data_IF_546679887364
#
_entry.id   IF_546679887364
#
_cell.length_a   1.000
_cell.length_b   1.000
_cell.length_c   1.000
_cell.angle_alpha   90.00
_cell.angle_beta   90.00
_cell.angle_gamma   90.00
#
_symmetry.space_group_name_H-M   'P 1'
#
loop_
_entity.id
_entity.type
_entity.pdbx_description
1 polymer ?
#
# COMPACT_ATOMS: atom_id res chain seq x y z
N UNK A 1 -26.77 22.76 -12.50
CA UNK A 1 -25.10 22.95 -11.84
C UNK A 1 -25.29 23.29 -10.28
N UNK A 2 -25.41 24.31 -9.43
CA UNK A 2 -24.77 24.45 -8.66
C UNK A 2 -25.60 23.43 -7.60
N UNK A 3 -26.68 22.46 -7.90
CA UNK A 3 -27.39 21.44 -7.05
C UNK A 3 -26.52 20.12 -7.02
N UNK A 4 -25.54 20.07 -8.10
CA UNK A 4 -24.30 18.71 -8.56
C UNK A 4 -23.40 18.95 -7.61
N UNK A 5 -22.88 20.58 -7.97
CA UNK A 5 -21.38 20.73 -6.98
C UNK A 5 -21.86 20.25 -5.55
N UNK A 6 -22.69 20.93 -5.06
CA UNK A 6 -23.01 20.67 -3.29
C UNK A 6 -23.35 19.13 -2.89
N UNK A 7 -23.63 18.61 -4.14
CA UNK A 7 -24.16 17.07 -4.06
C UNK A 7 -22.36 16.20 -3.87
N UNK A 8 -21.92 16.49 -4.45
CA UNK A 8 -20.37 16.52 -4.71
C UNK A 8 -19.19 16.53 -3.49
N UNK A 9 -19.42 17.84 -3.07
CA UNK A 9 -18.93 18.63 -1.92
C UNK A 9 -19.85 17.51 -0.65
N UNK A 10 -20.82 17.17 -0.43
CA UNK A 10 -21.32 16.84 0.33
C UNK A 10 -20.69 15.20 0.63
N UNK A 11 -20.80 14.36 -0.41
CA UNK A 11 -20.38 13.07 -1.18
C UNK A 11 -18.68 12.52 -0.65
N UNK A 12 -18.13 14.24 -1.04
CA UNK A 12 -16.73 13.90 -0.11
C UNK A 12 -16.44 14.06 0.94
N UNK A 13 -16.87 14.94 1.91
CA UNK A 13 -17.47 15.92 3.40
C UNK A 13 -18.03 14.40 4.04
N UNK A 14 -19.09 13.97 3.45
CA UNK A 14 -18.93 12.11 4.28
C UNK A 14 -18.28 11.36 4.30
N UNK A 15 -18.06 10.78 3.09
CA UNK A 15 -16.73 9.83 2.77
C UNK A 15 -15.58 10.01 3.58
N UNK A 16 -14.78 11.20 3.31
CA UNK A 16 -14.06 11.46 3.92
C UNK A 16 -13.52 11.86 5.07
N UNK A 17 -14.86 11.89 5.90
CA UNK A 17 -15.11 12.16 7.46
C UNK A 17 -15.28 10.79 8.06
N UNK A 18 -16.06 9.78 7.60
CA UNK A 18 -16.30 8.24 7.41
C UNK A 18 -14.68 7.85 7.63
N UNK A 19 -14.55 7.99 6.68
CA UNK A 19 -12.76 7.38 5.98
C UNK A 19 -11.70 8.14 7.33
N UNK A 20 -11.87 9.08 7.64
CA UNK A 20 -10.89 9.94 8.90
C UNK A 20 -11.03 8.87 10.08
N UNK A 21 -12.21 9.00 10.46
CA UNK A 21 -12.49 8.14 11.67
C UNK A 21 -12.37 6.82 11.47
N UNK A 22 -13.00 6.18 10.51
CA UNK A 22 -12.92 4.66 11.10
C UNK A 22 -11.10 3.98 10.14
N UNK A 23 -10.65 5.14 9.49
CA UNK A 23 -8.98 4.59 9.04
C UNK A 23 -8.46 5.13 10.51
N UNK A 24 -8.55 6.22 11.56
CA UNK A 24 -7.95 6.60 12.73
C UNK A 24 -8.59 4.96 13.64
N UNK A 25 -9.62 4.40 13.56
CA UNK A 25 -10.06 2.94 14.51
C UNK A 25 -8.84 2.14 14.24
N UNK A 26 -9.32 1.74 12.82
CA UNK A 26 -8.23 0.94 12.31
C UNK A 26 -7.09 1.07 12.57
N UNK A 27 -6.39 2.22 12.42
CA UNK A 27 -4.80 2.53 12.69
C UNK A 27 -4.46 2.22 13.89
N UNK A 28 -5.44 2.82 14.91
CA UNK A 28 -5.27 2.10 16.78
C UNK A 28 -5.07 0.52 17.18
N UNK A 29 -6.34 0.06 15.70
CA UNK A 29 -6.18 -1.25 16.48
C UNK A 29 -5.01 -2.49 16.01
N UNK A 30 -4.74 -1.97 15.04
CA UNK A 30 -3.42 -2.50 14.15
C UNK A 30 -2.18 -1.64 14.78
N UNK A 31 -2.06 -1.18 15.32
CA UNK A 31 -0.91 -0.50 16.16
C UNK A 31 -0.64 -0.77 17.61
N UNK A 32 -2.11 -1.28 17.93
CA UNK A 32 -2.12 -1.91 19.67
C UNK A 32 -2.05 -3.48 19.09
N UNK A 33 -1.95 -4.52 18.09
CA UNK A 33 -1.61 -5.43 17.79
C UNK A 33 -0.65 -5.35 16.99
N UNK A 34 0.16 -4.54 16.95
CA UNK A 34 1.42 -4.83 16.41
C UNK A 34 1.45 -4.78 14.52
N UNK A 35 0.44 -4.29 14.32
CA UNK A 35 0.41 -4.93 12.66
C UNK A 35 0.25 -5.93 12.19
N UNK A 36 0.22 -7.00 13.57
CA UNK A 36 -0.42 -8.46 12.78
C UNK A 36 -1.99 -8.46 13.44
N UNK A 37 -2.45 -8.71 12.36
CA UNK A 37 -4.42 -9.01 12.75
C UNK A 37 -4.46 -10.23 12.76
N UNK A 38 -4.20 -11.20 13.05
CA UNK A 38 -3.67 -12.62 13.04
C UNK A 38 -3.61 -12.97 14.56
N UNK A 39 -3.35 -11.55 15.65
CA UNK A 39 -3.20 -11.73 16.53
C UNK A 39 -4.55 -11.32 17.68
N UNK A 40 -5.25 -10.81 16.56
CA UNK A 40 -6.16 -9.56 17.05
C UNK A 40 -7.08 -10.86 18.34
N UNK A 41 -7.13 -11.51 17.98
CA UNK A 41 -8.20 -12.99 19.25
C UNK A 41 -7.13 -12.57 20.03
N UNK A 42 -5.51 -13.58 19.97
CA UNK A 42 -5.18 -13.75 21.21
C UNK A 42 -4.80 -12.33 22.02
N UNK A 43 -4.86 -11.02 21.17
CA UNK A 43 -4.96 -9.95 22.18
C UNK A 43 -5.70 -9.95 23.02
N UNK A 44 -7.21 -10.38 22.27
CA UNK A 44 -8.49 -9.40 23.18
C UNK A 44 -8.01 -10.81 24.31
N UNK A 45 -7.74 -11.80 24.17
CA UNK A 45 -7.86 -12.95 25.21
C UNK A 45 -6.81 -12.79 26.55
N UNK A 46 -5.92 -12.36 25.89
CA UNK A 46 -4.56 -12.41 27.07
C UNK A 46 -5.06 -11.01 28.02
N UNK A 47 -6.02 -10.00 27.84
CA UNK A 47 -6.49 -9.31 28.37
C UNK A 47 -6.73 -9.47 29.77
N UNK A 48 -6.67 -8.95 31.04
CA UNK A 48 -7.20 -9.22 32.33
C UNK A 48 -8.92 -8.81 32.38
N UNK A 49 -9.49 -10.15 32.19
CA UNK A 49 -11.09 -10.51 32.30
C UNK A 49 -11.22 -10.34 33.70
N UNK A 50 -12.94 -9.62 34.05
CA UNK A 50 -13.10 -9.76 35.43
C UNK A 50 -13.17 -11.60 35.45
N UNK A 51 -12.96 -11.83 37.26
CA UNK A 51 -13.65 -13.13 37.45
C UNK A 51 -15.26 -13.72 36.57
N UNK A 52 -15.77 -12.96 36.81
CA UNK A 52 -17.41 -12.84 36.57
C UNK A 52 -17.72 -13.42 35.02
N UNK A 53 -16.59 -13.26 34.00
CA UNK A 53 -16.69 -13.80 32.40
C UNK A 53 -16.13 -14.76 32.08
N UNK A 54 -15.06 -15.41 33.37
CA UNK A 54 -14.17 -16.14 33.09
C UNK A 54 -14.91 -17.23 32.88
N UNK A 55 -15.35 -18.17 31.54
CA UNK A 55 -16.10 -19.32 31.45
C UNK A 55 -15.92 -19.63 29.91
N UNK A 56 -17.10 -20.78 29.21
CA UNK A 56 -17.34 -21.05 27.35
C UNK A 56 -17.76 -19.16 27.34
N UNK A 57 -18.46 -18.16 27.95
CA UNK A 57 -19.11 -17.28 27.63
C UNK A 57 -17.84 -16.31 27.31
N UNK A 58 -16.68 -16.07 27.93
CA UNK A 58 -15.43 -16.00 27.19
C UNK A 58 -15.13 -15.95 25.98
N UNK A 59 -14.97 -17.27 25.31
CA UNK A 59 -14.93 -17.30 24.26
C UNK A 59 -16.24 -16.90 23.05
N UNK A 60 -17.16 -17.22 23.17
CA UNK A 60 -18.27 -16.09 22.49
C UNK A 60 -17.96 -14.58 22.39
N UNK A 61 -17.38 -13.98 23.47
CA UNK A 61 -17.39 -12.80 23.77
C UNK A 61 -16.27 -12.31 22.75
N UNK A 62 -14.75 -12.86 23.24
CA UNK A 62 -13.10 -12.95 22.29
C UNK A 62 -13.61 -12.91 21.12
N UNK A 63 -15.04 -13.80 20.80
CA UNK A 63 -14.87 -14.01 18.99
C UNK A 63 -16.18 -13.08 18.76
N UNK A 64 -16.51 -12.30 19.21
CA UNK A 64 -17.41 -11.13 18.95
C UNK A 64 -16.76 -10.12 18.87
N UNK A 65 -15.54 -9.85 19.95
CA UNK A 65 -14.79 -8.57 19.74
C UNK A 65 -13.99 -8.65 18.86
N UNK A 66 -13.59 -10.09 18.24
CA UNK A 66 -12.61 -10.18 17.46
C UNK A 66 -12.88 -10.21 15.94
N UNK A 67 -14.02 -10.40 15.76
CA UNK A 67 -15.01 -10.25 14.33
C UNK A 67 -15.11 -8.56 14.43
N UNK A 68 -16.32 -7.94 15.44
CA UNK A 68 -15.85 -6.72 15.40
C UNK A 68 -14.98 -5.60 15.26
N UNK A 69 -13.23 -6.33 15.46
CA UNK A 69 -12.15 -5.69 15.30
C UNK A 69 -11.63 -5.83 13.87
N UNK A 70 -11.79 -6.98 13.38
CA UNK A 70 -12.05 -7.51 12.22
C UNK A 70 -12.21 -6.37 11.07
N UNK A 71 -14.04 -6.24 11.39
CA UNK A 71 -14.43 -5.12 10.51
C UNK A 71 -14.02 -3.72 10.54
N UNK A 72 -13.79 -3.45 12.05
CA UNK A 72 -13.12 -2.03 12.38
C UNK A 72 -12.15 -1.94 10.96
N UNK A 73 -11.42 -2.89 11.45
CA UNK A 73 -9.55 -2.79 10.37
C UNK A 73 -10.30 -2.76 8.78
N UNK A 74 -10.89 -3.71 8.06
CA UNK A 74 -10.85 -3.64 7.14
C UNK A 74 -12.03 -2.24 6.48
N UNK A 75 -12.55 -1.51 7.40
CA UNK A 75 -13.59 -0.70 7.03
C UNK A 75 -13.11 0.53 6.49
N UNK A 76 -12.23 0.73 5.75
CA UNK A 76 -11.03 1.79 5.39
C UNK A 76 -11.31 1.36 3.83
N UNK A 77 -11.07 0.11 3.51
CA UNK A 77 -11.15 0.06 2.23
C UNK A 77 -12.68 -0.44 1.60
N UNK A 78 -13.44 -0.38 2.65
CA UNK A 78 -14.64 -0.69 2.62
C UNK A 78 -15.46 0.78 1.85
N UNK A 79 -15.26 1.92 2.71
CA UNK A 79 -15.29 3.00 2.72
C UNK A 79 -14.83 3.75 1.06
N UNK A 80 -13.64 3.33 0.60
CA UNK A 80 -13.27 3.70 -0.38
C UNK A 80 -13.82 3.21 -1.94
N UNK A 81 -14.43 1.55 -1.38
CA UNK A 81 -15.55 1.19 -2.55
C UNK A 81 -16.44 2.01 -2.54
N UNK A 82 -17.05 1.93 -1.41
CA UNK A 82 -18.60 2.88 -1.59
C UNK A 82 -18.52 4.47 -2.07
N UNK A 83 -17.16 5.13 -2.14
CA UNK A 83 -16.91 6.66 -1.90
C UNK A 83 -16.79 6.32 -3.59
N UNK A 84 -16.10 5.87 -3.99
CA UNK A 84 -16.08 5.61 -5.66
C UNK A 84 -16.87 5.43 -6.22
N UNK A 85 -17.77 4.47 -5.91
CA UNK A 85 -19.09 3.89 -6.83
C UNK A 85 -20.05 5.01 -6.10
N UNK A 86 -20.12 6.11 -5.67
CA UNK A 86 -20.98 6.68 -5.38
C UNK A 86 -20.63 8.09 -6.12
N UNK A 87 -19.09 8.22 -6.21
CA UNK A 87 -18.61 9.52 -7.21
C UNK A 87 -19.25 8.87 -9.04
N UNK A 88 -19.13 7.67 -9.01
CA UNK A 88 -19.40 7.24 -10.67
C UNK A 88 -20.52 7.97 -10.50
N UNK A 89 -21.80 7.21 -9.79
CA UNK A 89 -23.59 7.82 -10.10
C UNK A 89 -22.81 9.48 -9.59
N UNK A 90 -22.53 9.97 -9.46
CA UNK A 90 -23.08 11.44 -9.24
C UNK A 90 -22.37 11.90 -10.22
N UNK A 91 -20.82 11.61 -10.47
CA UNK A 91 -20.03 12.25 -11.70
C UNK A 91 -20.68 12.39 -13.40
N UNK A 92 -21.49 10.97 -13.27
CA UNK A 92 -21.82 10.06 -14.28
C UNK A 92 -20.71 9.52 -15.15
N UNK A 93 -18.99 10.16 -14.65
CA UNK A 93 -17.75 9.55 -15.45
C UNK A 93 -17.36 8.44 -14.27
N UNK A 94 -17.12 6.85 -15.23
CA UNK A 94 -16.57 5.85 -14.79
C UNK A 94 -15.02 5.91 -13.85
N UNK A 95 -14.08 7.05 -14.63
CA UNK A 95 -12.69 6.98 -14.63
C UNK A 95 -12.33 7.62 -12.95
N UNK A 96 -13.53 8.56 -12.38
CA UNK A 96 -12.90 8.72 -11.35
C UNK A 96 -13.23 7.91 -10.13
N UNK A 97 -14.63 7.15 -10.10
CA UNK A 97 -14.79 6.33 -9.29
C UNK A 97 -14.13 5.13 -9.39
N UNK A 98 -13.65 4.59 -10.23
CA UNK A 98 -12.56 3.63 -10.59
C UNK A 98 -11.55 4.13 -10.40
N UNK A 99 -10.79 5.16 -10.50
CA UNK A 99 -9.50 5.59 -9.62
C UNK A 99 -9.51 5.84 -7.92
N UNK A 100 -10.65 5.99 -7.34
CA UNK A 100 -10.38 6.42 -6.17
C UNK A 100 -10.72 4.74 -5.94
N UNK A 101 -11.59 4.05 -6.25
CA UNK A 101 -11.50 2.46 -5.93
C UNK A 101 -10.45 1.62 -5.80
N UNK A 102 -9.96 1.77 -7.06
CA UNK A 102 -8.78 0.87 -7.44
C UNK A 102 -7.02 1.61 -7.13
N UNK A 103 -6.66 3.09 -7.37
CA UNK A 103 -5.45 3.46 -6.72
C UNK A 103 -5.88 3.66 -4.95
N UNK A 104 -6.79 4.06 -4.70
CA UNK A 104 -7.06 4.49 -3.43
C UNK A 104 -7.16 3.10 -2.60
N UNK A 105 -7.41 1.85 -3.10
CA UNK A 105 -7.16 0.80 -2.29
C UNK A 105 -5.58 0.22 -2.66
N UNK A 106 -4.93 -0.02 -3.64
CA UNK A 106 -3.55 -0.08 -3.92
C UNK A 106 -2.82 0.82 -2.95
N UNK A 107 -2.97 2.73 -2.73
CA UNK A 107 -2.07 3.16 -1.83
C UNK A 107 -2.78 2.32 -0.08
N UNK A 108 -4.01 2.19 0.47
CA UNK A 108 -3.79 1.10 1.30
C UNK A 108 -3.48 0.15 1.63
N UNK A 109 -3.34 -0.59 0.93
CA UNK A 109 -1.99 -1.88 0.72
C UNK A 109 -0.91 -1.91 0.67
N UNK A 110 -0.44 -0.50 -0.35
CA UNK A 110 1.12 -0.45 0.13
C UNK A 110 1.57 0.14 1.45
N UNK A 111 0.42 1.12 1.89
CA UNK A 111 0.92 1.68 3.18
C UNK A 111 0.72 0.68 4.28
N UNK A 112 -0.13 -0.25 4.54
CA UNK A 112 -0.31 -1.52 5.47
C UNK A 112 1.20 -2.38 5.31
N UNK A 113 1.42 -2.89 3.51
CA UNK A 113 2.42 -3.82 3.62
C UNK A 113 3.93 -3.11 4.06
N UNK A 114 3.59 -2.02 3.79
CA UNK A 114 5.09 -1.23 4.31
C UNK A 114 5.33 -1.16 5.63
N UNK A 115 4.27 -0.63 6.55
CA UNK A 115 3.90 -0.86 8.10
C UNK A 115 4.64 -2.01 8.88
N UNK A 116 3.75 -3.29 7.92
CA UNK A 116 4.21 -4.56 8.22
C UNK A 116 5.44 -4.65 8.14
N UNK A 117 5.70 -4.79 7.25
CA UNK A 117 7.13 -5.13 6.95
C UNK A 117 8.19 -4.76 7.70
N UNK A 118 8.30 -3.09 7.94
CA UNK A 118 8.91 -2.37 9.05
C UNK A 118 8.69 -2.94 10.44
N UNK A 119 7.70 -3.30 10.63
CA UNK A 119 7.17 -3.78 12.48
C UNK A 119 7.76 -5.35 12.37
N UNK A 120 7.46 -6.15 11.25
CA UNK A 120 7.95 -7.70 11.36
C UNK A 120 9.47 -8.09 11.07
N UNK A 121 9.73 -6.83 10.22
CA UNK A 121 11.19 -7.08 9.19
C UNK A 121 10.76 -7.82 8.23
N UNK A 122 11.62 -9.17 7.91
CA UNK A 122 11.76 -10.26 6.81
C UNK A 122 11.20 -11.15 7.15
N UNK A 123 10.52 -11.28 8.23
CA UNK A 123 9.56 -12.68 9.43
C UNK A 123 8.74 -12.68 8.16
N UNK A 124 7.95 -11.81 7.58
CA UNK A 124 6.53 -11.48 6.86
C UNK A 124 6.47 -11.13 5.12
N UNK A 125 8.31 -11.53 4.86
CA UNK A 125 8.01 -10.99 3.17
C UNK A 125 7.62 -11.90 2.46
N UNK A 126 6.62 -12.77 2.61
CA UNK A 126 5.59 -13.25 1.55
C UNK A 126 4.39 -12.68 1.52
N UNK A 127 3.89 -12.24 3.05
CA UNK A 127 2.41 -11.69 2.89
C UNK A 127 2.68 -10.15 2.36
N UNK A 128 3.98 -9.11 2.83
CA UNK A 128 3.72 -8.42 2.36
C UNK A 128 3.93 -8.41 0.81
N UNK A 129 4.98 -9.05 -0.01
CA UNK A 129 5.26 -9.32 -1.16
C UNK A 129 3.87 -9.34 -1.77
N UNK A 130 3.06 -10.46 -1.60
CA UNK A 130 1.54 -10.41 -1.82
C UNK A 130 0.56 -9.24 -2.10
N UNK A 131 0.23 -8.91 -1.02
CA UNK A 131 -0.20 -7.20 -0.75
C UNK A 131 0.77 -6.11 -1.57
N UNK A 132 1.84 -6.10 -1.58
CA UNK A 132 2.58 -5.00 -2.69
C UNK A 132 2.04 -5.90 -4.22
N UNK A 133 1.98 -6.60 -4.84
CA UNK A 133 1.88 -7.09 -5.91
C UNK A 133 0.20 -7.34 -6.02
N UNK A 134 -0.47 -7.10 -5.49
CA UNK A 134 -1.45 -7.17 -5.22
C UNK A 134 -2.58 -5.62 -5.33
N UNK A 135 -1.56 -4.68 -4.57
CA UNK A 135 -1.17 -2.91 -5.05
C UNK A 135 -0.70 -2.72 -6.26
N UNK A 136 0.00 -3.11 -6.71
CA UNK A 136 0.76 -3.01 -8.52
C UNK A 136 -0.50 -3.53 -9.31
N UNK A 137 -1.62 -4.43 -9.04
CA UNK A 137 -2.19 -5.39 -10.41
C UNK A 137 -3.17 -4.35 -10.38
N UNK A 138 -3.87 -3.55 -9.31
CA UNK A 138 -5.01 -3.10 -9.28
C UNK A 138 -4.56 -1.59 -9.85
N UNK A 139 -3.45 -1.29 -9.48
CA UNK A 139 -3.24 -0.04 -10.30
C UNK A 139 -2.84 -0.15 -11.73
N UNK A 140 -2.14 -1.42 -12.41
CA UNK A 140 -2.11 -1.83 -13.83
C UNK A 140 -3.21 -1.51 -14.30
N UNK A 141 -4.37 -2.66 -13.25
CA UNK A 141 -6.11 -2.58 -13.64
C UNK A 141 -6.38 -1.10 -14.26
N UNK A 142 -6.26 -0.31 -13.19
CA UNK A 142 -6.68 0.76 -13.45
C UNK A 142 -5.77 1.83 -14.73
N UNK A 143 -5.21 1.67 -14.93
CA UNK A 143 -4.11 2.40 -16.14
C UNK A 143 -5.13 1.77 -17.74
N UNK A 144 -5.06 0.19 -17.74
CA UNK A 144 -5.93 0.14 -18.66
C UNK A 144 -7.03 -0.06 -19.18
N UNK A 145 -8.16 0.45 -17.68
CA UNK A 145 -9.58 1.05 -17.50
C UNK A 145 -9.39 2.37 -17.71
N UNK A 146 -8.31 3.21 -17.80
CA UNK A 146 -8.40 4.59 -18.36
C UNK A 146 -7.52 4.42 -19.49
N UNK A 147 -6.84 3.85 -19.89
CA UNK A 147 -6.68 4.03 -21.51
C UNK A 147 -8.01 3.16 -22.20
N UNK A 148 -8.55 2.25 -21.95
CA UNK A 148 -9.85 1.65 -22.43
C UNK A 148 -10.93 2.93 -22.70
N UNK A 149 -11.33 3.27 -21.48
CA UNK A 149 -12.43 4.70 -21.35
C UNK A 149 -11.53 5.91 -22.43
N UNK A 150 -10.91 5.82 -22.25
CA UNK A 150 -10.34 7.06 -23.18
C UNK A 150 -9.91 6.77 -24.78
N UNK A 151 -9.88 5.58 -24.86
CA UNK A 151 -9.68 5.45 -26.29
C UNK A 151 -10.98 5.38 -27.01
N UNK A 152 -12.32 4.83 -26.07
CA UNK A 152 -13.32 4.32 -26.85
C UNK A 152 -14.21 6.07 -26.40
N UNK A 153 -13.99 7.09 -26.18
CA UNK A 153 -14.77 8.50 -25.99
C UNK A 153 -14.03 9.21 -26.50
N UNK A 154 -14.11 9.33 -27.85
CA UNK A 154 -13.20 10.38 -28.34
C UNK A 154 -14.04 11.49 -28.88
N UNK A 155 -14.27 12.46 -27.74
CA UNK A 155 -14.45 13.84 -27.59
C UNK A 155 -13.56 14.59 -26.45
N UNK A 156 -12.90 15.43 -26.26
CA UNK A 156 -12.16 16.56 -25.90
C UNK A 156 -13.18 17.34 -24.81
N UNK A 157 -11.95 17.56 -23.85
CA UNK A 157 -11.65 18.29 -22.75
C UNK A 157 -11.71 17.87 -21.21
N UNK A 158 -10.70 18.51 -20.41
CA UNK A 158 -10.52 17.86 -19.27
C UNK A 158 -9.93 16.28 -19.05
N UNK A 159 -8.52 16.18 -19.00
CA UNK A 159 -7.66 15.22 -18.73
C UNK A 159 -7.55 15.05 -17.12
N UNK A 160 -8.71 14.66 -16.36
CA UNK A 160 -7.86 14.59 -15.24
C UNK A 160 -7.51 12.74 -14.95
N UNK A 161 -7.60 12.20 -16.28
CA UNK A 161 -6.12 11.23 -15.60
C UNK A 161 -5.12 11.48 -15.85
N UNK A 162 -4.40 12.74 -15.92
CA UNK A 162 -2.88 12.88 -15.95
C UNK A 162 -2.69 13.13 -14.64
N UNK A 163 -4.00 13.51 -13.82
CA UNK A 163 -3.32 13.42 -12.49
C UNK A 163 -2.89 11.96 -11.66
N UNK A 164 -4.47 10.94 -12.22
CA UNK A 164 -4.41 9.88 -11.81
C UNK A 164 -3.40 9.16 -12.15
N UNK A 165 -3.10 9.35 -13.45
CA UNK A 165 -1.90 8.31 -14.13
C UNK A 165 -0.28 8.68 -13.39
N UNK A 166 -0.55 9.94 -12.55
CA UNK A 166 0.90 10.67 -11.81
C UNK A 166 0.71 9.97 -10.57
N UNK A 167 -0.56 9.55 -9.95
CA UNK A 167 -0.94 8.85 -8.29
C UNK A 167 -0.60 7.50 -8.37
N UNK A 168 -0.91 7.09 -9.63
CA UNK A 168 -0.43 5.64 -10.15
C UNK A 168 0.79 4.90 -10.40
N UNK A 169 1.43 5.65 -11.18
CA UNK A 169 2.82 6.04 -11.37
C UNK A 169 3.78 6.63 -9.93
N UNK A 170 3.44 6.93 -9.14
CA UNK A 170 3.90 6.66 -7.76
C UNK A 170 3.84 5.78 -6.91
N UNK A 171 2.46 5.39 -7.01
CA UNK A 171 2.40 4.70 -6.01
C UNK A 171 2.72 3.08 -6.53
N UNK A 172 3.14 2.94 -8.05
CA UNK A 172 3.62 1.99 -8.18
C UNK A 172 5.28 1.51 -8.02
N UNK A 173 5.82 2.86 -7.85
CA UNK A 173 7.13 3.20 -8.05
C UNK A 173 7.02 3.14 -7.02
N UNK A 174 6.88 3.43 -5.44
CA UNK A 174 7.15 2.82 -4.06
C UNK A 174 6.86 1.57 -4.26
N UNK A 175 5.59 0.45 -4.69
CA UNK A 175 5.40 -0.77 -4.31
C UNK A 175 6.76 -1.57 -5.14
N UNK A 176 7.25 -0.97 -6.25
CA UNK A 176 8.52 -1.75 -7.03
C UNK A 176 9.79 -1.68 -6.27
N UNK A 177 9.91 -0.55 -5.70
CA UNK A 177 10.91 -0.16 -5.07
C UNK A 177 11.29 -1.15 -3.78
N UNK A 178 9.94 -1.74 -3.11
CA UNK A 178 9.90 -2.40 -1.73
C UNK A 178 10.09 -4.18 -2.38
N UNK A 179 9.44 -4.48 -3.60
CA UNK A 179 9.24 -5.67 -4.31
C UNK A 179 10.99 -5.87 -4.60
N UNK A 180 11.31 -5.20 -5.72
CA UNK A 180 12.71 -4.92 -5.59
C UNK A 180 13.73 -5.63 -4.45
N UNK A 181 13.68 -4.61 -3.73
CA UNK A 181 14.49 -4.84 -2.12
C UNK A 181 14.24 -6.47 -1.39
N UNK A 182 12.69 -6.51 -1.75
CA UNK A 182 12.40 -8.56 -1.03
C UNK A 182 12.90 -9.09 -1.99
N UNK A 183 12.82 -8.90 -3.44
CA UNK A 183 13.60 -10.00 -3.75
C UNK A 183 15.17 -10.16 -3.65
N UNK A 184 15.75 -9.12 -4.00
CA UNK A 184 17.22 -9.24 -4.00
C UNK A 184 18.22 -9.04 -2.87
N UNK A 185 17.25 -8.31 -1.49
CA UNK A 185 18.11 -9.48 -0.31
C UNK A 185 17.62 -10.49 0.24
N UNK A 186 16.55 -10.95 -0.22
CA UNK A 186 16.04 -12.32 0.03
C UNK A 186 17.36 -13.30 -0.32
N UNK A 187 17.91 -12.81 -1.31
CA UNK A 187 19.53 -13.33 -1.93
C UNK A 187 20.42 -12.83 -1.14
N UNK A 188 20.56 -12.61 -0.24
CA UNK A 188 22.44 -11.95 0.21
C UNK A 188 22.40 -10.66 -0.19
N UNK A 189 21.87 -10.31 -1.68
CA UNK A 189 22.32 -8.93 -2.20
C UNK A 189 21.93 -7.74 -1.38
N UNK A 190 22.83 -6.65 -0.57
CA UNK A 190 22.39 -5.69 -0.04
C UNK A 190 22.24 -4.56 -1.07
N UNK A 191 21.06 -4.51 -1.54
CA UNK A 191 20.58 -3.78 -2.32
C UNK A 191 21.11 -1.74 -2.15
N UNK A 192 20.82 -1.73 -1.24
CA UNK A 192 21.22 -0.03 -0.65
C UNK A 192 22.80 0.03 -1.01
N UNK A 193 23.58 -1.02 -0.63
CA UNK A 193 24.64 -0.77 -1.04
C UNK A 193 25.14 -0.45 -2.84
N UNK A 194 24.11 -1.77 -3.48
CA UNK A 194 24.51 -1.61 -4.95
C UNK A 194 23.76 -0.12 -5.16
N UNK A 195 23.04 0.28 -4.85
CA UNK A 195 22.60 1.39 -5.56
C UNK A 195 22.88 2.78 -5.31
N UNK A 196 24.19 2.64 -3.95
CA UNK A 196 24.65 3.43 -3.38
C UNK A 196 26.12 3.32 -4.56
N UNK A 197 26.81 2.61 -4.77
CA UNK A 197 27.46 2.24 -6.31
C UNK A 197 27.47 2.23 -6.73
N UNK A 198 26.23 2.61 -7.80
CA UNK A 198 26.37 2.89 -9.01
C UNK A 198 25.58 3.99 -9.08
N UNK A 199 24.88 4.81 -8.42
CA UNK A 199 24.75 6.01 -8.09
C UNK A 199 26.05 6.73 -7.88
N UNK A 200 27.24 6.30 -7.01
CA UNK A 200 28.40 6.57 -7.27
C UNK A 200 29.09 6.94 -8.58
N UNK A 201 29.02 5.43 -9.36
CA UNK A 201 29.33 5.34 -10.97
C UNK A 201 28.83 6.62 -11.74
N UNK A 202 27.49 6.38 -11.60
CA UNK A 202 26.75 7.40 -12.75
C UNK A 202 26.97 8.89 -12.37
N UNK A 203 27.51 9.14 -11.07
CA UNK A 203 28.10 10.56 -11.06
C UNK A 203 29.38 11.15 -11.41
N UNK A 204 30.53 9.71 -11.33
CA UNK A 204 31.55 10.21 -11.10
C UNK A 204 32.18 10.77 -12.42
N UNK A 205 31.12 10.55 -13.86
CA UNK A 205 31.36 10.80 -14.90
C UNK A 205 31.44 12.67 -15.03
N UNK A 206 30.22 12.66 -13.80
CA UNK A 206 29.69 14.24 -14.04
C UNK A 206 30.17 15.42 -13.14
N UNK A 207 31.26 14.97 -12.10
CA UNK A 207 32.50 15.63 -12.15
C UNK A 207 33.71 15.44 -11.65
N UNK A 208 34.71 16.06 -12.83
CA UNK A 208 35.64 16.23 -12.64
C UNK A 208 36.50 16.22 -11.50
N UNK A 209 36.22 15.26 -10.41
CA UNK A 209 37.22 14.96 -9.41
C UNK A 209 38.76 14.05 -9.78
N UNK A 210 39.51 14.88 -9.46
CA UNK A 210 40.86 14.22 -9.81
C UNK A 210 41.35 12.74 -9.40
N UNK A 211 41.10 11.90 -10.00
CA UNK A 211 41.63 10.32 -9.57
C UNK A 211 41.64 10.10 -8.43
N UNK A 212 40.21 9.93 -8.20
CA UNK A 212 39.77 8.78 -7.08
C UNK A 212 39.75 7.49 -7.73
N UNK A 213 40.26 6.69 -7.75
CA UNK A 213 40.12 5.15 -8.18
C UNK A 213 38.54 4.45 -8.44
N UNK A 214 37.32 5.34 -9.31
CA UNK A 214 36.25 4.26 -9.65
C UNK A 214 36.99 2.97 -10.48
N UNK A 215 36.27 2.16 -9.85
CA UNK A 215 36.64 0.63 -10.89
C UNK A 215 35.80 0.86 -12.60
N UNK A 216 36.72 0.40 -12.94
CA UNK A 216 36.36 0.76 -14.72
C UNK A 216 34.77 0.01 -15.13
N UNK A 217 34.23 -0.94 -14.64
CA UNK A 217 33.08 -1.29 -14.84
C UNK A 217 32.46 -1.32 -13.79
N UNK A 218 30.68 -1.10 -14.38
CA UNK A 218 29.66 -1.33 -13.35
C UNK A 218 29.42 -1.99 -12.64
N UNK A 219 29.01 -1.76 -11.13
CA UNK A 219 29.47 -2.80 -9.85
C UNK A 219 28.51 -4.30 -10.65
N UNK A 220 29.54 -6.05 -10.15
CA UNK A 220 28.76 -6.81 -10.78
C UNK A 220 27.93 -7.28 -9.24
N UNK A 221 26.41 -7.58 -9.93
CA UNK A 221 25.27 -8.23 -8.99
C UNK A 221 26.03 -9.09 -8.00
N UNK A 222 27.22 -10.00 -8.49
CA UNK A 222 27.42 -11.34 -8.31
C UNK A 222 28.48 -11.06 -6.96
N UNK A 223 29.22 -9.66 -6.39
CA UNK A 223 30.37 -9.27 -5.92
C UNK A 223 29.33 -8.81 -4.19
N UNK A 224 27.84 -8.83 -4.24
CA UNK A 224 27.20 -8.60 -2.93
C UNK A 224 26.81 -9.55 -2.52
N UNK A 225 26.63 -10.64 -3.41
CA UNK A 225 26.54 -12.52 -2.52
C UNK A 225 27.54 -12.58 -1.11
N UNK A 226 27.01 -12.71 -0.45
CA UNK A 226 27.91 -13.01 0.76
C UNK A 226 28.51 -14.48 -0.05
N UNK A 227 30.26 -14.01 0.09
CA UNK A 227 30.71 -15.54 -0.18
C UNK A 227 30.83 -17.14 0.77
N UNK A 228 29.42 -17.65 0.56
CA UNK A 228 29.95 -19.04 1.34
C UNK A 228 31.27 -19.65 1.50
N UNK A 229 31.78 -19.05 2.13
CA UNK A 229 33.55 -19.81 2.45
C UNK A 229 32.92 -21.57 2.67
N UNK A 230 33.42 -22.29 2.22
CA UNK A 230 33.39 -23.59 1.62
C UNK A 230 34.02 -24.14 2.91
N UNK A 231 33.91 -24.41 4.20
CA UNK A 231 34.86 -25.14 4.92
C UNK A 231 34.30 -26.47 5.15
#
# INVERSE_FOLDING_TARGET
MEGDEKNLVLACVISGTLFAILGSGSFSILWAVNWRPWRIYSWIFARKWPAVLKGPQLGMLCGFLSLSAWMIVLSPILVIIIWGCWLTVILGRDLVGLAVIMAGSALLLAFYSIMLWWRTQWQSSRAVALLLLLAVSLLCAYELCAVYVTSSGASVEYSPSGFFFGVSAVALAINMLFICRMVFNGNGLDVDEYVRRAYKFAYSDCIEVASMSCPPEPPDPNELYPRQSSR
#
